data_IF_808327934375
#
_entry.id   IF_808327934375
#
_cell.length_a   1.000
_cell.length_b   1.000
_cell.length_c   1.000
_cell.angle_alpha   90.00
_cell.angle_beta   90.00
_cell.angle_gamma   90.00
#
_symmetry.space_group_name_H-M   'P 1'
#
loop_
_entity.id
_entity.type
_entity.pdbx_description
1 polymer ?
#
# COMPACT_ATOMS: atom_id res chain seq x y z
N UNK A 1 7.90 71.61 -47.52
CA UNK A 1 7.57 71.41 -46.17
C UNK A 1 6.72 70.63 -46.39
N UNK A 2 7.03 69.14 -46.08
CA UNK A 2 6.46 67.95 -45.44
C UNK A 2 5.22 67.34 -46.50
N UNK A 3 5.47 66.34 -47.30
CA UNK A 3 5.62 64.75 -46.63
C UNK A 3 4.10 64.20 -45.77
N UNK A 4 3.32 63.40 -46.58
CA UNK A 4 2.73 62.84 -45.85
C UNK A 4 1.90 61.37 -46.91
N UNK A 5 2.87 60.47 -46.68
CA UNK A 5 2.42 59.33 -47.48
C UNK A 5 2.08 58.15 -46.64
N UNK A 6 0.85 57.64 -47.06
CA UNK A 6 -0.18 56.99 -46.51
C UNK A 6 0.44 55.12 -46.62
N UNK A 7 0.57 54.71 -45.31
CA UNK A 7 1.63 53.78 -45.46
C UNK A 7 0.29 52.43 -44.62
N UNK A 8 0.06 51.99 -45.88
CA UNK A 8 -1.04 50.49 -45.80
C UNK A 8 -0.28 49.78 -44.80
N UNK A 9 -0.97 49.09 -43.92
CA UNK A 9 -0.68 48.46 -42.07
C UNK A 9 -1.45 47.17 -43.08
N UNK A 10 -0.43 46.04 -43.81
CA UNK A 10 -0.90 44.94 -43.92
C UNK A 10 -0.17 43.67 -42.34
N UNK A 11 -1.90 44.21 -42.23
CA UNK A 11 -1.90 42.86 -40.70
C UNK A 11 -1.63 41.41 -41.03
N UNK A 12 -0.46 40.87 -40.83
CA UNK A 12 -0.45 39.39 -41.03
C UNK A 12 -0.43 39.31 -40.08
N UNK A 13 -1.86 37.96 -39.55
CA UNK A 13 -2.33 37.17 -39.36
C UNK A 13 -1.71 36.00 -39.54
N UNK A 14 -0.87 35.68 -37.90
CA UNK A 14 0.06 34.78 -37.79
C UNK A 14 -1.02 33.67 -36.88
N UNK A 15 -1.28 32.39 -38.29
CA UNK A 15 -2.07 31.30 -37.43
C UNK A 15 -0.53 30.73 -36.31
N UNK A 16 -1.38 30.92 -35.08
CA UNK A 16 -0.47 30.35 -33.59
C UNK A 16 -1.18 29.03 -34.11
N UNK A 17 -0.01 27.68 -34.56
CA UNK A 17 -0.65 26.13 -34.45
C UNK A 17 -0.43 26.02 -32.67
N UNK A 18 -2.01 25.93 -32.67
CA UNK A 18 -2.58 25.18 -31.86
C UNK A 18 -1.97 23.49 -31.44
N UNK A 19 -1.02 23.48 -30.71
CA UNK A 19 -0.39 21.68 -30.64
C UNK A 19 -1.41 22.09 -29.64
N UNK A 20 -1.99 20.66 -30.22
CA UNK A 20 -3.28 19.69 -29.15
C UNK A 20 -2.05 19.51 -27.41
N UNK A 21 -2.97 20.17 -26.63
CA UNK A 21 -2.31 19.53 -25.03
C UNK A 21 -2.34 18.34 -25.19
N UNK A 22 -1.32 17.51 -24.52
CA UNK A 22 -1.28 16.15 -24.71
C UNK A 22 -2.17 16.05 -23.36
N UNK A 23 -3.62 15.49 -24.34
CA UNK A 23 -4.69 14.59 -23.58
C UNK A 23 -4.51 14.10 -23.01
N UNK A 24 -4.77 14.04 -21.73
CA UNK A 24 -4.39 12.99 -20.37
C UNK A 24 -4.54 11.56 -21.01
N UNK A 25 -3.50 11.32 -20.78
CA UNK A 25 -2.83 9.85 -21.29
C UNK A 25 -3.99 8.91 -20.27
N UNK A 26 -4.68 8.18 -21.65
CA UNK A 26 -5.59 6.82 -20.61
C UNK A 26 -5.07 6.12 -19.91
N UNK A 27 -4.73 6.23 -18.76
CA UNK A 27 -4.04 5.71 -17.56
C UNK A 27 -4.62 4.32 -17.58
N UNK A 28 -3.25 3.39 -18.06
CA UNK A 28 -3.38 1.82 -18.55
C UNK A 28 -4.17 1.48 -17.24
N UNK A 29 -4.45 -0.19 -17.87
CA UNK A 29 -5.15 -0.89 -17.11
C UNK A 29 -4.44 -1.57 -15.14
N UNK A 30 -4.92 -1.68 -14.33
CA UNK A 30 -4.68 -1.45 -12.97
C UNK A 30 -3.46 -3.23 -12.83
N UNK A 31 -2.81 -2.98 -12.53
CA UNK A 31 -1.63 -3.99 -12.16
C UNK A 31 -0.86 -4.04 -13.47
N UNK A 32 -0.35 -2.84 -13.73
CA UNK A 32 0.82 -2.84 -15.11
C UNK A 32 1.75 -2.49 -14.18
N UNK A 33 3.40 -3.28 -14.83
CA UNK A 33 4.61 -2.88 -13.72
C UNK A 33 4.88 -1.72 -14.28
N UNK A 34 5.14 -0.27 -13.75
CA UNK A 34 5.88 1.10 -14.24
C UNK A 34 7.36 0.83 -14.67
N UNK A 35 7.86 0.46 -12.88
CA UNK A 35 9.15 0.30 -12.83
C UNK A 35 9.26 -0.85 -11.60
N UNK A 36 11.08 -1.89 -11.74
CA UNK A 36 11.67 -2.22 -11.53
C UNK A 36 12.74 -2.41 -10.67
N UNK A 37 13.16 -1.96 -9.53
CA UNK A 37 14.72 -2.04 -9.29
C UNK A 37 14.99 -3.01 -8.17
N UNK A 38 16.46 -3.29 -7.99
CA UNK A 38 16.85 -4.31 -7.41
C UNK A 38 16.89 -3.89 -5.94
N UNK A 39 16.16 -4.31 -4.92
CA UNK A 39 16.41 -4.43 -3.59
C UNK A 39 17.57 -3.97 -3.15
N UNK A 40 17.71 -3.30 -1.49
CA UNK A 40 18.95 -3.09 -1.35
C UNK A 40 19.31 -4.47 -0.41
N UNK A 41 20.54 -5.03 -0.46
CA UNK A 41 21.16 -5.98 0.05
C UNK A 41 20.15 -6.03 1.63
N UNK A 42 20.18 -5.64 2.14
CA UNK A 42 19.53 -5.32 4.15
C UNK A 42 17.91 -5.30 4.33
N UNK A 43 17.27 -5.22 2.90
CA UNK A 43 16.28 -5.13 2.49
C UNK A 43 15.68 -6.80 2.08
N UNK A 44 16.81 -7.23 1.98
CA UNK A 44 16.17 -8.91 0.44
C UNK A 44 16.22 -9.72 2.01
N UNK A 45 15.80 -10.96 0.96
CA UNK A 45 15.96 -12.13 1.60
C UNK A 45 17.16 -13.36 1.09
N UNK A 46 17.36 -13.61 2.06
CA UNK A 46 18.75 -14.81 1.68
C UNK A 46 18.02 -16.02 0.99
N UNK A 47 17.18 -16.28 0.81
CA UNK A 47 16.79 -17.30 -0.10
C UNK A 47 15.77 -16.99 -1.89
N UNK A 48 16.31 -15.66 -1.85
CA UNK A 48 16.11 -15.10 -3.19
C UNK A 48 17.07 -14.83 -4.17
N UNK A 49 17.04 -15.31 -5.43
CA UNK A 49 18.06 -15.37 -5.94
C UNK A 49 18.00 -13.73 -7.22
N UNK A 50 16.54 -13.49 -6.45
CA UNK A 50 16.41 -11.87 -7.55
C UNK A 50 15.42 -11.57 -6.76
N UNK A 51 15.58 -10.34 -6.40
CA UNK A 51 14.43 -9.43 -5.38
C UNK A 51 14.09 -7.89 -6.29
N UNK A 52 13.00 -7.43 -6.00
CA UNK A 52 13.03 -6.18 -7.01
C UNK A 52 12.03 -5.36 -6.02
N UNK A 53 12.29 -4.36 -5.72
CA UNK A 53 11.23 -2.99 -5.52
C UNK A 53 10.45 -3.00 -6.83
N UNK A 54 9.57 -3.20 -6.96
CA UNK A 54 8.34 -2.75 -8.20
C UNK A 54 7.21 -1.36 -8.05
N UNK A 55 7.06 -0.92 -9.10
CA UNK A 55 6.20 -0.16 -8.76
C UNK A 55 5.02 0.01 -9.68
N UNK A 56 3.63 0.00 -9.81
CA UNK A 56 2.50 -0.63 -10.70
C UNK A 56 1.29 0.12 -10.69
N UNK A 57 0.54 0.34 -11.90
CA UNK A 57 -0.57 1.10 -11.82
C UNK A 57 -1.45 0.62 -10.72
N UNK A 58 -2.72 1.29 -10.18
CA UNK A 58 -3.58 0.92 -8.72
C UNK A 58 -4.75 1.97 -9.32
N UNK A 59 -5.99 1.43 -8.58
CA UNK A 59 -6.99 2.66 -8.73
C UNK A 59 -7.41 2.81 -6.98
N UNK A 60 -7.31 4.58 -6.56
CA UNK A 60 -7.71 4.53 -5.57
C UNK A 60 -9.23 3.55 -4.89
N UNK A 61 -8.87 2.77 -4.10
CA UNK A 61 -9.55 1.82 -3.07
C UNK A 61 -10.69 3.17 -2.10
N UNK A 62 -10.39 4.12 -2.25
CA UNK A 62 -10.90 4.93 -1.28
C UNK A 62 -11.92 6.00 -1.95
N UNK A 63 -12.18 6.15 -2.74
CA UNK A 63 -13.02 6.94 -4.36
C UNK A 63 -13.55 5.67 -5.19
N UNK A 64 -12.96 4.86 -5.48
CA UNK A 64 -12.97 3.75 -6.79
C UNK A 64 -12.42 4.37 -7.82
N UNK A 65 -11.87 5.49 -8.59
CA UNK A 65 -11.70 6.21 -9.34
C UNK A 65 -10.54 7.23 -9.65
N UNK A 66 -10.12 7.50 -8.36
CA UNK A 66 -8.70 8.23 -8.85
C UNK A 66 -7.38 7.44 -9.15
N UNK A 67 -6.67 7.19 -10.14
CA UNK A 67 -5.54 6.92 -10.58
C UNK A 67 -4.43 6.50 -9.62
N UNK A 68 -3.75 5.42 -9.46
CA UNK A 68 -2.72 5.99 -8.54
C UNK A 68 -1.64 4.64 -9.04
N UNK A 69 -0.34 5.52 -8.35
CA UNK A 69 0.94 4.02 -8.70
C UNK A 69 0.94 3.39 -7.07
N UNK A 70 1.09 2.31 -7.10
CA UNK A 70 1.38 1.66 -5.42
C UNK A 70 2.86 1.06 -5.90
N UNK A 71 3.27 0.53 -4.53
CA UNK A 71 4.74 -0.36 -4.65
C UNK A 71 4.57 -1.36 -3.73
N UNK A 72 5.76 -2.08 -3.98
CA UNK A 72 6.07 -3.40 -3.22
C UNK A 72 7.20 -4.29 -3.30
N UNK A 73 7.27 -5.34 -2.76
CA UNK A 73 8.81 -6.35 -3.47
C UNK A 73 7.90 -7.36 -4.23
N UNK A 74 8.88 -8.20 -4.63
CA UNK A 74 8.93 -9.28 -5.35
C UNK A 74 9.88 -10.01 -4.97
N UNK A 75 10.01 -11.18 -4.91
CA UNK A 75 11.81 -11.83 -4.36
C UNK A 75 10.87 -13.69 -5.57
N UNK A 76 12.54 -13.80 -5.94
CA UNK A 76 12.23 -14.93 -7.36
C UNK A 76 12.93 -16.26 -5.89
N UNK A 77 12.86 -17.24 -6.03
CA UNK A 77 13.34 -18.72 -5.55
C UNK A 77 14.61 -18.88 -6.51
N UNK A 78 15.41 -19.97 -5.41
CA UNK A 78 16.42 -20.11 -6.20
C UNK A 78 16.29 -20.88 -7.28
N UNK A 79 16.94 -21.51 -8.20
CA UNK A 79 17.00 -22.70 -8.76
C UNK A 79 15.87 -22.05 -10.24
N UNK A 80 16.12 -23.34 -11.22
CA UNK A 80 15.01 -22.81 -12.19
C UNK A 80 13.75 -22.54 -12.10
N UNK A 81 13.16 -21.88 -12.38
CA UNK A 81 11.67 -21.55 -12.62
C UNK A 81 11.04 -22.99 -13.39
N UNK A 82 9.76 -23.27 -12.58
CA UNK A 82 8.61 -24.74 -13.29
C UNK A 82 8.22 -24.28 -14.23
N UNK A 83 7.90 -25.21 -14.99
CA UNK A 83 6.85 -25.19 -16.52
C UNK A 83 5.89 -24.21 -16.04
N UNK A 84 5.78 -23.01 -16.61
CA UNK A 84 4.62 -22.25 -16.30
C UNK A 84 4.94 -21.72 -15.04
N UNK A 85 6.10 -21.17 -14.65
CA UNK A 85 6.39 -20.65 -13.73
C UNK A 85 6.06 -20.89 -12.31
N UNK A 86 6.90 -20.11 -10.86
CA UNK A 86 6.99 -20.39 -9.91
C UNK A 86 5.11 -20.17 -9.44
N UNK A 87 4.90 -20.82 -8.14
CA UNK A 87 3.52 -20.51 -7.62
C UNK A 87 3.77 -19.27 -6.96
N UNK A 88 2.81 -18.33 -6.36
CA UNK A 88 3.30 -16.97 -5.66
C UNK A 88 2.60 -17.32 -4.30
N UNK A 89 2.97 -17.18 -3.37
CA UNK A 89 2.60 -16.64 -1.75
C UNK A 89 2.37 -14.88 -1.74
N UNK A 90 1.71 -14.69 -1.50
CA UNK A 90 1.32 -13.40 -1.53
C UNK A 90 1.19 -12.28 0.00
N UNK A 91 2.32 -12.01 0.22
CA UNK A 91 2.42 -11.85 2.18
C UNK A 91 1.71 -10.31 2.23
N UNK A 92 0.63 -10.53 2.57
CA UNK A 92 0.23 -9.14 3.54
C UNK A 92 0.39 -8.78 4.60
N UNK A 93 1.60 -7.90 4.62
CA UNK A 93 1.83 -7.25 6.04
C UNK A 93 1.05 -6.59 6.39
N UNK A 94 1.07 -7.35 8.22
CA UNK A 94 1.02 -6.26 9.38
C UNK A 94 1.02 -5.00 9.40
N UNK A 95 0.72 -4.39 10.22
CA UNK A 95 0.78 -2.84 10.78
C UNK A 95 2.24 -2.40 10.79
N UNK A 96 2.57 -1.89 9.69
CA UNK A 96 4.06 -0.52 9.97
C UNK A 96 3.69 0.78 9.98
N UNK A 97 2.82 1.11 9.61
CA UNK A 97 2.33 2.74 9.84
C UNK A 97 1.15 3.26 9.00
N UNK A 98 1.22 4.72 8.86
CA UNK A 98 0.31 5.09 7.52
C UNK A 98 1.40 5.93 6.91
N UNK A 99 2.43 6.29 7.06
CA UNK A 99 3.46 7.00 6.33
C UNK A 99 3.92 6.62 4.99
N UNK A 100 4.45 7.11 4.47
CA UNK A 100 4.94 6.23 2.89
C UNK A 100 6.48 5.52 2.89
N UNK A 101 7.51 6.63 4.28
CA UNK A 101 8.23 5.54 4.68
C UNK A 101 8.18 4.54 5.57
N UNK A 102 7.19 3.99 5.88
CA UNK A 102 7.21 2.94 6.51
C UNK A 102 6.81 1.55 5.80
N UNK A 103 6.64 1.76 4.27
CA UNK A 103 6.60 0.33 3.75
C UNK A 103 7.55 -0.48 3.68
N UNK A 104 7.67 -1.62 3.76
CA UNK A 104 8.10 -2.69 3.79
C UNK A 104 9.26 -3.11 2.30
N UNK A 105 8.86 -2.65 1.66
CA UNK A 105 9.66 -2.55 0.15
C UNK A 105 11.13 -1.62 0.82
N UNK A 106 10.49 -0.33 1.89
CA UNK A 106 11.28 0.23 2.12
C UNK A 106 12.86 0.24 2.93
N UNK A 107 12.44 -0.75 3.50
CA UNK A 107 12.90 -1.13 5.21
C UNK A 107 13.15 -2.41 5.50
N UNK A 108 14.18 -2.74 6.36
CA UNK A 108 14.55 -3.40 6.41
C UNK A 108 13.76 -4.46 6.66
N UNK A 109 13.78 -6.02 6.58
CA UNK A 109 12.63 -7.02 7.14
C UNK A 109 12.66 -7.86 8.45
N UNK A 110 11.74 -7.09 9.51
CA UNK A 110 11.97 -8.44 10.64
C UNK A 110 12.45 -9.56 10.55
N UNK A 111 13.32 -10.28 11.90
CA UNK A 111 13.49 -11.77 11.94
C UNK A 111 12.61 -12.42 11.79
N UNK A 112 11.46 -12.50 12.39
CA UNK A 112 10.26 -13.13 12.25
C UNK A 112 10.01 -13.12 10.98
N UNK A 113 9.50 -11.68 10.12
CA UNK A 113 9.41 -11.59 8.44
C UNK A 113 10.04 -12.71 7.71
N UNK A 114 11.37 -12.68 8.09
CA UNK A 114 12.68 -12.93 7.06
C UNK A 114 12.48 -15.02 7.09
N UNK A 115 11.95 -15.11 8.63
CA UNK A 115 12.11 -16.42 8.49
C UNK A 115 10.77 -17.30 7.93
N UNK A 116 9.75 -16.60 8.33
CA UNK A 116 8.61 -17.65 6.82
C UNK A 116 9.22 -17.16 5.66
N UNK A 117 9.26 -16.10 5.03
CA UNK A 117 9.32 -15.60 4.02
C UNK A 117 10.37 -16.31 3.33
N UNK A 118 11.49 -16.67 3.67
CA UNK A 118 12.73 -17.28 3.36
C UNK A 118 12.13 -18.90 3.47
N UNK A 119 11.37 -19.33 4.16
CA UNK A 119 10.91 -20.55 4.02
C UNK A 119 9.76 -20.88 2.96
N UNK A 120 9.43 -19.95 2.45
CA UNK A 120 8.57 -20.02 1.08
C UNK A 120 9.44 -20.21 0.07
N UNK A 121 10.47 -19.15 -0.14
CA UNK A 121 11.32 -18.83 -1.12
C UNK A 121 12.13 -20.42 -1.26
N UNK A 122 12.69 -21.13 -0.17
CA UNK A 122 13.22 -22.31 -0.25
C UNK A 122 12.45 -23.08 -0.53
N UNK A 123 11.10 -23.65 -0.47
CA UNK A 123 10.28 -24.30 -0.81
C UNK A 123 9.78 -24.18 -2.30
N UNK A 124 10.06 -23.02 -2.70
CA UNK A 124 10.07 -23.13 -4.28
C UNK A 124 8.11 -21.91 -4.72
N UNK A 125 8.32 -21.33 -3.81
CA UNK A 125 6.95 -20.22 -3.94
C UNK A 125 7.59 -18.64 -4.34
N UNK A 126 7.49 -18.28 -4.98
CA UNK A 126 7.78 -16.65 -5.47
C UNK A 126 7.04 -16.18 -4.00
N UNK A 127 7.51 -14.90 -3.66
CA UNK A 127 6.69 -13.78 -2.72
C UNK A 127 5.99 -12.63 -3.94
N UNK A 128 5.16 -12.00 -3.49
CA UNK A 128 4.73 -11.10 -3.88
C UNK A 128 4.56 -10.26 -2.65
N UNK A 129 4.77 -9.13 -2.19
CA UNK A 129 4.45 -8.34 -1.13
C UNK A 129 4.27 -7.07 -1.58
N UNK A 130 2.64 -6.35 -1.46
CA UNK A 130 2.44 -5.35 -1.80
C UNK A 130 3.22 -4.24 -0.41
N UNK A 131 3.14 -3.17 -0.57
CA UNK A 131 2.97 -2.11 0.29
C UNK A 131 1.96 -1.94 0.97
N UNK A 132 0.86 -1.78 -0.05
CA UNK A 132 -0.26 -1.07 0.30
C UNK A 132 -0.24 0.04 -0.36
N UNK A 133 -1.73 0.80 -0.90
CA UNK A 133 -1.74 2.07 -1.41
C UNK A 133 -1.20 3.31 -0.21
N UNK A 134 -0.90 4.22 -0.25
CA UNK A 134 -0.03 5.47 0.50
C UNK A 134 1.47 4.80 0.91
N UNK A 135 1.40 3.56 1.45
CA UNK A 135 3.07 2.81 1.75
C UNK A 135 4.17 2.78 0.76
N UNK A 136 4.90 3.35 0.74
CA UNK A 136 5.87 3.57 -0.59
C UNK A 136 5.70 4.33 -2.03
N UNK A 137 4.19 4.87 -1.65
CA UNK A 137 3.50 5.60 -2.71
C UNK A 137 2.92 6.81 -1.98
N UNK A 138 2.40 7.81 -3.19
CA UNK A 138 1.46 8.90 -2.59
C UNK A 138 0.67 9.40 -1.75
N UNK A 139 0.46 9.63 -0.86
CA UNK A 139 -0.58 10.05 -0.03
C UNK A 139 -0.65 9.17 1.26
N UNK A 140 -1.64 9.28 2.49
CA UNK A 140 -1.75 8.81 3.27
C UNK A 140 -2.65 6.98 3.13
N UNK A 141 -1.41 5.93 3.86
CA UNK A 141 -2.53 5.07 3.79
C UNK A 141 -3.61 4.69 4.44
N UNK A 142 -4.77 4.46 4.08
CA UNK A 142 -6.22 4.29 4.67
C UNK A 142 -6.09 2.91 5.10
N UNK A 143 -5.11 2.89 6.73
CA UNK A 143 -5.64 1.73 7.17
C UNK A 143 -6.59 0.97 8.08
N UNK A 144 -6.71 0.04 7.61
CA UNK A 144 -7.93 -1.06 7.54
C UNK A 144 -8.93 -0.98 6.59
N UNK A 145 -8.77 0.07 5.47
CA UNK A 145 -9.69 0.25 4.54
C UNK A 145 -9.53 -0.71 3.53
N UNK A 146 -10.74 -1.59 3.58
CA UNK A 146 -10.89 -3.09 3.14
C UNK A 146 -11.02 -3.08 1.62
N UNK A 147 -11.41 -1.77 0.94
CA UNK A 147 -11.28 -1.77 -0.80
C UNK A 147 -10.13 -1.30 -1.00
N UNK A 148 -9.45 -0.28 -0.19
CA UNK A 148 -8.05 0.24 -0.82
C UNK A 148 -6.51 -0.87 -0.57
N UNK A 149 -6.71 -1.59 0.57
CA UNK A 149 -6.11 -2.61 0.86
C UNK A 149 -6.07 -3.85 -0.17
N UNK A 150 -7.19 -4.05 -0.54
CA UNK A 150 -7.56 -5.12 -1.32
C UNK A 150 -7.55 -4.56 -2.70
N UNK A 151 -7.27 -4.01 -3.16
CA UNK A 151 -7.18 -3.53 -5.09
C UNK A 151 -5.50 -3.33 -5.26
N UNK A 152 -4.95 -2.86 -4.10
CA UNK A 152 -3.16 -2.92 -4.25
C UNK A 152 -3.21 -4.13 -3.67
N UNK A 153 -3.66 -5.03 -3.19
CA UNK A 153 -3.06 -6.28 -3.08
C UNK A 153 -3.11 -7.15 -4.67
N UNK A 154 -4.82 -7.00 -5.18
CA UNK A 154 -5.10 -8.09 -6.56
C UNK A 154 -3.92 -7.12 -7.64
N UNK A 155 -3.56 -6.11 -7.89
CA UNK A 155 -3.12 -5.23 -8.54
C UNK A 155 -1.16 -5.21 -8.83
N UNK A 156 -0.89 -5.66 -7.69
CA UNK A 156 0.41 -6.41 -7.08
C UNK A 156 0.56 -7.36 -7.75
N UNK A 157 0.04 -8.12 -7.55
CA UNK A 157 -0.36 -9.74 -7.64
C UNK A 157 -0.56 -9.65 -9.21
N UNK A 158 -1.35 -8.70 -10.26
CA UNK A 158 -1.31 -8.70 -11.51
C UNK A 158 -0.38 -8.14 -12.20
N UNK A 159 0.43 -7.19 -11.74
CA UNK A 159 1.81 -6.25 -12.27
C UNK A 159 2.96 -7.44 -12.32
N UNK A 160 2.98 -8.30 -11.22
CA UNK A 160 3.96 -9.43 -10.56
C UNK A 160 3.69 -10.80 -11.93
N UNK A 161 2.34 -11.38 -11.76
CA UNK A 161 2.37 -12.11 -12.91
C UNK A 161 2.69 -12.00 -14.36
N UNK A 162 2.14 -10.38 -14.76
CA UNK A 162 3.04 -10.22 -16.08
C UNK A 162 4.26 -9.72 -16.04
N UNK A 163 4.90 -9.72 -15.33
CA UNK A 163 6.40 -8.93 -15.40
C UNK A 163 7.62 -10.08 -14.91
N UNK A 164 7.35 -11.18 -13.92
CA UNK A 164 8.17 -12.20 -13.81
C UNK A 164 7.44 -13.67 -14.11
N UNK A 165 8.44 -14.81 -13.97
CA UNK A 165 8.66 -15.97 -14.60
C UNK A 165 7.18 -16.79 -13.39
N UNK A 166 5.82 -16.52 -13.29
CA UNK A 166 4.79 -16.33 -12.34
C UNK A 166 3.95 -17.64 -12.76
N UNK A 167 3.98 -18.73 -12.18
CA UNK A 167 2.21 -19.23 -12.47
C UNK A 167 1.03 -18.62 -11.57
N UNK A 168 0.29 -18.51 -12.38
CA UNK A 168 -0.92 -18.21 -11.50
C UNK A 168 -1.76 -18.92 -10.43
N UNK A 169 -0.90 -19.36 -10.17
CA UNK A 169 -1.40 -20.05 -8.63
C UNK A 169 -1.24 -19.73 -7.08
N UNK A 170 -1.96 -18.95 -7.02
CA UNK A 170 -1.74 -17.95 -5.86
C UNK A 170 -2.65 -18.55 -4.92
N UNK A 171 -1.50 -18.28 -3.27
CA UNK A 171 -1.91 -18.30 -1.98
C UNK A 171 -1.87 -16.86 -1.52
N UNK A 172 -3.15 -16.35 -0.79
CA UNK A 172 -2.42 -14.77 0.04
C UNK A 172 -2.66 -15.12 1.55
N UNK A 173 -1.63 -14.89 2.49
CA UNK A 173 -1.21 -15.15 3.55
C UNK A 173 -1.28 -13.53 4.38
N UNK A 174 -2.17 -13.49 5.75
CA UNK A 174 -1.85 -12.31 6.29
C UNK A 174 -1.90 -12.68 7.52
N UNK A 175 -1.15 -11.43 8.34
CA UNK A 175 -1.28 -11.66 9.61
C UNK A 175 -2.14 -10.16 10.15
N UNK A 176 -2.72 -10.06 11.55
CA UNK A 176 -3.09 -8.48 11.54
C UNK A 176 -4.08 -7.99 10.82
N UNK A 177 -3.43 -6.72 10.68
CA UNK A 177 -4.35 -5.82 9.22
C UNK A 177 -4.17 -6.31 8.18
N UNK A 178 -2.57 -7.54 7.47
CA UNK A 178 -2.49 -8.24 6.73
C UNK A 178 -3.52 -9.38 6.69
N UNK A 179 -4.15 -9.72 7.35
CA UNK A 179 -5.10 -10.57 7.56
C UNK A 179 -6.53 -10.15 7.02
N UNK A 180 -6.64 -8.86 7.68
CA UNK A 180 -7.87 -8.02 7.07
C UNK A 180 -7.36 -7.71 5.88
N UNK A 181 -6.07 -7.29 5.02
CA UNK A 181 -5.85 -6.47 3.26
C UNK A 181 -6.08 -8.56 2.79
N UNK A 182 -5.54 -9.63 3.32
CA UNK A 182 -6.00 -10.66 2.63
C UNK A 182 -7.48 -11.18 2.64
N UNK A 183 -8.11 -11.00 3.62
CA UNK A 183 -9.66 -11.72 3.70
C UNK A 183 -10.38 -10.44 2.51
N UNK A 184 -9.99 -9.49 2.97
CA UNK A 184 -10.35 -8.45 1.38
C UNK A 184 -10.35 -8.49 -0.07
N UNK A 185 -9.17 -8.81 0.07
CA UNK A 185 -8.90 -9.25 -1.47
C UNK A 185 -9.47 -10.54 -2.03
N UNK A 186 -9.48 -11.47 -1.21
CA UNK A 186 -10.18 -12.55 -1.26
C UNK A 186 -11.72 -12.77 -1.70
N UNK A 187 -11.97 -11.72 -1.22
CA UNK A 187 -13.63 -11.02 -1.10
C UNK A 187 -13.76 -9.88 -2.11
N UNK A 188 -12.86 -9.49 -2.91
CA UNK A 188 -12.71 -8.35 -3.91
C UNK A 188 -12.93 -9.27 -5.40
N UNK A 189 -11.73 -10.20 -5.16
CA UNK A 189 -10.85 -11.16 -6.24
C UNK A 189 -12.38 -11.55 -7.33
N UNK A 190 -13.24 -11.82 -7.12
CA UNK A 190 -14.01 -12.48 -8.43
C UNK A 190 -14.60 -11.10 -9.44
N UNK A 191 -14.57 -9.87 -8.59
CA UNK A 191 -15.11 -8.60 -9.01
C UNK A 191 -14.40 -7.45 -10.23
N UNK A 192 -13.23 -7.94 -9.29
CA UNK A 192 -12.53 -7.03 -9.43
C UNK A 192 -11.12 -7.43 -10.32
N UNK A 193 -10.82 -8.79 -9.78
CA UNK A 193 -8.90 -9.11 -10.75
C UNK A 193 -9.89 -10.43 -11.12
N UNK A 194 -10.99 -11.17 -12.13
CA UNK A 194 -11.86 -12.11 -11.56
C UNK A 194 -10.27 -12.96 -12.93
N UNK A 195 -9.52 -12.77 -13.80
CA UNK A 195 -8.33 -13.62 -13.84
C UNK A 195 -7.42 -13.52 -12.90
N UNK A 196 -7.45 -13.69 -11.43
CA UNK A 196 -6.40 -14.10 -10.90
C UNK A 196 -7.08 -15.35 -10.45
N UNK A 197 -6.07 -16.63 -10.15
CA UNK A 197 -6.72 -17.85 -9.83
C UNK A 197 -5.83 -17.94 -8.71
N UNK A 198 -6.88 -17.24 -7.52
CA UNK A 198 -6.42 -17.80 -6.12
C UNK A 198 -7.03 -18.95 -5.36
N UNK A 199 -5.97 -20.18 -5.06
CA UNK A 199 -6.22 -21.39 -4.66
C UNK A 199 -6.92 -21.36 -2.84
N UNK A 200 -6.26 -20.09 -2.13
CA UNK A 200 -6.84 -20.32 -0.59
C UNK A 200 -6.02 -18.90 -0.29
N UNK A 201 -6.50 -18.70 0.93
CA UNK A 201 -6.23 -17.58 2.05
C UNK A 201 -5.84 -18.25 3.12
N UNK A 202 -4.81 -17.18 3.70
CA UNK A 202 -4.97 -17.98 5.28
C UNK A 202 -4.85 -16.67 6.03
N UNK A 203 -5.21 -16.74 6.91
CA UNK A 203 -5.79 -15.60 7.64
C UNK A 203 -5.41 -15.53 9.53
N UNK A 204 -4.85 -14.69 9.83
CA UNK A 204 -4.31 -14.83 11.19
C UNK A 204 -4.45 -13.72 11.93
N UNK A 205 -5.18 -14.08 13.49
CA UNK A 205 -5.64 -12.58 14.15
C UNK A 205 -6.23 -11.64 13.37
N UNK A 206 -7.32 -11.82 12.68
CA UNK A 206 -7.57 -11.05 11.78
C UNK A 206 -8.68 -9.64 12.24
N UNK A 207 -8.59 -8.89 12.48
CA UNK A 207 -9.59 -7.83 13.02
C UNK A 207 -10.83 -7.63 12.12
N UNK A 208 -11.68 -7.71 12.77
CA UNK A 208 -13.13 -7.72 12.49
C UNK A 208 -13.66 -6.03 13.28
N UNK A 209 -13.64 -5.73 12.29
CA UNK A 209 -14.69 -4.05 12.84
C UNK A 209 -15.72 -3.83 11.95
N UNK A 210 -16.83 -3.76 12.72
CA UNK A 210 -18.46 -3.05 11.69
C UNK A 210 -18.75 -2.68 12.57
N UNK A 211 -20.02 -2.07 11.99
CA UNK A 211 -20.74 -1.03 12.86
C UNK A 211 -21.39 -0.72 14.22
N UNK A 212 -21.26 -2.40 14.36
CA UNK A 212 -21.66 -2.67 16.18
C UNK A 212 -20.60 -2.75 16.77
N UNK A 213 -19.25 -2.61 16.45
CA UNK A 213 -17.85 -3.03 16.63
C UNK A 213 -18.05 -1.24 17.88
N UNK A 214 -17.96 -1.75 19.53
CA UNK A 214 -17.60 -0.92 19.88
C UNK A 214 -16.38 -0.37 20.40
N UNK A 215 -15.76 0.88 20.53
CA UNK A 215 -14.36 1.10 20.76
C UNK A 215 -14.02 0.36 21.69
N UNK A 216 -14.94 0.74 23.02
CA UNK A 216 -14.53 -0.12 24.51
C UNK A 216 -14.18 -2.07 23.82
N UNK A 217 -14.68 -2.43 22.69
CA UNK A 217 -14.16 -3.84 22.71
C UNK A 217 -13.10 -3.76 21.80
N UNK A 218 -12.70 -3.11 21.82
CA UNK A 218 -11.17 -2.61 20.41
C UNK A 218 -10.20 -2.33 21.81
N UNK A 219 -10.15 -1.33 22.09
CA UNK A 219 -9.64 -0.91 23.09
C UNK A 219 -10.08 -0.34 24.96
N UNK A 220 -10.13 -1.26 24.45
CA UNK A 220 -10.23 -1.75 26.34
C UNK A 220 -8.76 -2.01 27.01
N UNK A 221 -8.31 -1.38 28.22
CA UNK A 221 -7.84 -0.77 28.79
C UNK A 221 -6.96 -2.14 29.51
N UNK A 222 -5.93 -3.15 28.93
CA UNK A 222 -5.32 -3.86 29.75
C UNK A 222 -4.95 -3.86 30.90
N UNK A 223 -4.97 -4.67 32.36
CA UNK A 223 -4.74 -4.18 33.43
C UNK A 223 -3.15 -5.10 33.47
N UNK A 224 -2.95 -4.07 34.74
CA UNK A 224 -1.33 -4.31 35.01
C UNK A 224 -0.04 -3.86 33.96
N UNK A 225 -0.75 -3.29 32.93
CA UNK A 225 0.14 -2.44 31.81
C UNK A 225 1.12 -0.99 32.88
N UNK A 226 2.55 -1.04 32.83
CA UNK A 226 3.12 -0.19 33.15
C UNK A 226 3.54 0.83 32.27
N UNK A 227 3.07 1.87 31.97
CA UNK A 227 3.28 3.38 31.23
C UNK A 227 1.83 3.05 30.33
N UNK A 228 2.40 3.97 29.17
CA UNK A 228 1.08 4.12 28.14
C UNK A 228 0.42 3.01 27.64
N UNK A 229 -0.86 2.65 26.88
CA UNK A 229 -1.33 1.56 26.34
C UNK A 229 -0.98 1.57 24.92
N UNK A 230 -0.67 0.01 24.35
CA UNK A 230 -0.23 -0.01 22.94
C UNK A 230 -0.88 -0.27 22.57
N UNK A 231 -2.47 -0.08 22.42
CA UNK A 231 -2.88 -0.15 21.56
C UNK A 231 -3.69 1.58 20.92
N UNK A 232 -3.00 2.54 21.43
CA UNK A 232 -3.58 3.62 21.19
C UNK A 232 -2.79 3.83 19.84
N UNK A 233 -1.62 3.59 19.12
CA UNK A 233 -1.07 3.58 18.01
C UNK A 233 -1.73 3.47 16.79
N UNK A 234 -2.66 2.11 17.09
CA UNK A 234 -3.87 1.79 16.02
C UNK A 234 -4.86 2.79 16.65
N UNK A 235 -5.15 2.99 17.06
CA UNK A 235 -6.41 4.16 17.37
C UNK A 235 -6.39 5.27 16.81
N UNK A 236 -5.02 6.02 16.71
CA UNK A 236 -4.33 6.62 15.57
C UNK A 236 -4.45 6.80 14.45
N UNK A 237 -4.39 5.73 13.92
CA UNK A 237 -4.29 5.03 12.56
C UNK A 237 -5.38 5.30 11.95
N UNK A 238 -6.28 4.80 12.45
CA UNK A 238 -7.72 4.41 12.26
C UNK A 238 -8.11 5.91 12.00
N UNK A 239 -8.39 6.57 13.44
CA UNK A 239 -8.55 7.85 13.22
C UNK A 239 -7.88 8.78 11.88
N UNK A 240 -6.76 8.65 11.25
CA UNK A 240 -6.14 9.12 10.70
C UNK A 240 -6.71 8.95 9.12
N UNK A 241 -7.12 7.44 8.84
CA UNK A 241 -7.34 6.91 7.74
C UNK A 241 -9.02 7.37 7.38
N UNK A 242 -9.97 7.12 8.76
CA UNK A 242 -11.08 8.19 8.70
C UNK A 242 -11.28 9.49 8.43
N UNK A 243 -9.92 10.05 9.17
CA UNK A 243 -10.54 11.63 8.59
C UNK A 243 -9.65 12.11 7.35
N UNK A 244 -8.73 11.26 6.81
CA UNK A 244 -8.44 11.60 5.26
C UNK A 244 -9.86 11.64 4.05
N UNK A 245 -10.57 10.73 4.96
CA UNK A 245 -11.63 10.29 4.02
C UNK A 245 -12.73 11.62 4.02
N UNK A 246 -13.15 11.75 5.56
CA UNK A 246 -13.72 12.57 5.93
C UNK A 246 -12.91 13.96 6.98
N UNK A 247 -12.95 15.24 5.99
CA UNK A 247 -12.62 16.15 6.67
C UNK A 247 -12.84 16.80 7.54
N UNK A 248 -14.07 16.51 7.91
CA UNK A 248 -14.95 17.25 9.07
C UNK A 248 -14.55 16.68 10.42
N UNK A 249 -14.24 15.62 10.57
CA UNK A 249 -13.55 14.65 11.97
C UNK A 249 -12.38 15.97 12.00
N UNK A 250 -12.60 15.84 13.42
CA UNK A 250 -11.56 16.59 14.36
C UNK A 250 -11.04 15.67 15.00
N UNK A 251 -9.93 15.31 15.71
CA UNK A 251 -9.43 14.50 17.00
C UNK A 251 -9.80 14.91 17.91
N UNK A 252 -9.84 16.41 18.70
CA UNK A 252 -10.06 16.86 19.51
C UNK A 252 -11.84 16.45 20.12
N UNK A 253 -12.56 15.97 19.18
CA UNK A 253 -14.24 15.06 19.55
C UNK A 253 -13.84 13.64 20.20
N UNK A 254 -12.85 12.72 20.06
CA UNK A 254 -12.42 11.63 19.95
C UNK A 254 -10.93 11.30 20.76
N UNK A 255 -10.13 12.12 20.91
CA UNK A 255 -8.78 11.96 21.93
C UNK A 255 -8.94 13.23 22.86
N UNK A 256 -8.70 12.63 24.54
CA UNK A 256 -8.09 13.68 25.10
C UNK A 256 -6.80 14.30 24.72
N UNK A 257 -6.88 15.55 24.94
CA UNK A 257 -6.13 17.05 24.86
C UNK A 257 -4.56 16.09 24.74
N UNK A 258 -4.22 15.45 25.41
CA UNK A 258 -2.81 15.47 25.64
C UNK A 258 -2.51 14.39 25.19
N UNK A 259 -3.34 13.48 24.05
CA UNK A 259 -2.74 12.39 22.90
C UNK A 259 -3.15 13.25 21.51
N UNK A 260 -3.51 14.43 21.49
CA UNK A 260 -3.58 15.39 19.88
C UNK A 260 -2.37 15.32 19.42
N UNK A 261 -1.55 15.49 20.22
CA UNK A 261 -0.23 15.46 19.56
C UNK A 261 0.25 14.36 18.84
N UNK A 262 0.03 13.47 19.12
CA UNK A 262 0.19 11.77 19.39
C UNK A 262 -0.18 11.45 18.19
N UNK A 263 -1.58 11.75 17.66
CA UNK A 263 -2.26 11.32 16.56
C UNK A 263 -1.77 12.28 15.49
N UNK A 264 -1.67 13.65 15.54
CA UNK A 264 -0.10 14.38 14.58
C UNK A 264 0.77 13.58 14.34
N UNK A 265 1.42 12.96 15.58
CA UNK A 265 2.54 12.46 15.21
C UNK A 265 2.33 11.02 14.20
N UNK A 266 1.38 10.07 14.63
CA UNK A 266 1.18 8.82 14.06
C UNK A 266 1.50 8.59 12.83
N UNK A 267 0.59 10.55 11.86
CA UNK A 267 0.99 10.66 10.83
C UNK A 267 2.17 10.34 10.26
N UNK A 268 3.36 10.84 10.48
CA UNK A 268 5.09 10.29 10.44
C UNK A 268 5.65 9.42 11.10
N UNK A 269 5.28 8.75 12.15
CA UNK A 269 5.73 7.69 12.70
C UNK A 269 5.16 5.96 12.42
N UNK A 270 6.54 5.29 11.72
CA UNK A 270 5.79 4.12 11.73
C UNK A 270 5.50 3.28 13.34
N UNK A 271 5.17 2.29 13.20
CA UNK A 271 4.50 1.57 14.11
C UNK A 271 5.28 1.29 15.77
N UNK A 272 6.56 0.85 15.48
CA UNK A 272 7.34 0.51 16.55
C UNK A 272 7.63 1.95 17.13
N UNK A 273 7.98 2.99 16.27
CA UNK A 273 8.71 3.98 17.12
C UNK A 273 7.31 4.82 17.83
N UNK A 274 6.07 4.96 17.04
CA UNK A 274 5.16 5.28 17.62
C UNK A 274 4.53 4.11 18.82
N UNK A 275 4.79 3.31 19.24
CA UNK A 275 4.56 2.59 19.90
C UNK A 275 5.06 2.83 21.87
N UNK A 276 6.57 3.01 21.20
CA UNK A 276 7.49 3.22 22.21
C UNK A 276 7.23 4.71 22.45
N UNK A 277 6.77 5.89 21.33
CA UNK A 277 6.56 7.18 22.46
C UNK A 277 5.40 7.09 23.25
N UNK A 278 4.67 5.84 22.50
CA UNK A 278 3.25 6.03 23.51
C UNK A 278 3.51 5.44 25.00
N UNK A 279 4.32 4.67 24.68
CA UNK A 279 4.59 3.35 26.27
C UNK A 279 5.65 4.29 26.97
N UNK A 280 6.33 5.26 27.05
CA UNK A 280 7.51 6.13 27.60
C UNK A 280 6.88 7.09 28.16
N UNK A 281 5.72 7.68 27.30
CA UNK A 281 5.03 8.96 28.09
C UNK A 281 4.02 8.77 29.06
N UNK A 282 2.98 7.61 28.58
CA UNK A 282 2.32 7.28 29.52
C UNK A 282 0.78 7.57 29.26
#
# INVERSE_FOLDING_TARGET
MNQLAGALLISSMSLMAVTPSAGAASLSPNGVLLEKSPLPADHGLQEASAQYLIHYTSVSGVDGKTRREDTGAVFLPKGPAPRGGWPVVVWAHGTVGVATQCAPSLNPRSSRDQQYLNTWLSLGFAVVAPDYAGLGSRGLHHYLNARAEAWSVLDSITAALKSFPLSNKIIIVGQSQGAHAAFAASGYQPSYAPALHVLGTVLTGTPYINASTSVNAIFKPDQGITGGDPKMPYAYYIFLSAADENKSLKAEDYFRQEAIADVRLASRLCITPLTQHVMEKG
#
